data_IF_884328449484
#
_entry.id   IF_884328449484
#
_cell.length_a   1.000
_cell.length_b   1.000
_cell.length_c   1.000
_cell.angle_alpha   90.00
_cell.angle_beta   90.00
_cell.angle_gamma   90.00
#
_symmetry.space_group_name_H-M   'P 1'
#
loop_
_entity.id
_entity.type
_entity.pdbx_description
1 polymer ?
#
# COMPACT_ATOMS: atom_id res chain seq x y z
N UNK A 1 -13.94 6.54 -26.57
CA UNK A 1 -12.67 6.34 -25.60
C UNK A 1 -12.71 7.87 -24.63
N UNK A 2 -13.19 7.14 -22.96
CA UNK A 2 -13.06 7.82 -22.26
C UNK A 2 -11.36 8.58 -22.07
N UNK A 3 -11.24 10.01 -22.14
CA UNK A 3 -9.69 10.58 -22.11
C UNK A 3 -9.37 10.21 -20.43
N UNK A 4 -9.08 9.61 -19.69
CA UNK A 4 -8.57 9.03 -18.49
C UNK A 4 -7.34 10.61 -18.26
N UNK A 5 -8.07 11.64 -17.93
CA UNK A 5 -7.21 12.66 -17.27
C UNK A 5 -6.27 12.51 -16.35
N UNK A 6 -5.13 12.92 -15.93
CA UNK A 6 -4.37 12.20 -15.19
C UNK A 6 -4.47 13.70 -14.02
N UNK A 7 -5.04 13.39 -12.95
CA UNK A 7 -4.78 14.68 -11.79
C UNK A 7 -3.86 15.09 -11.49
N UNK A 8 -3.81 16.79 -11.34
CA UNK A 8 -2.80 17.06 -10.38
C UNK A 8 -2.27 16.34 -8.86
N UNK A 9 -1.18 16.80 -8.44
CA UNK A 9 -1.27 16.47 -7.37
C UNK A 9 -1.98 17.25 -6.23
N UNK A 10 -2.01 18.50 -6.32
CA UNK A 10 -3.28 19.23 -6.04
C UNK A 10 -4.85 18.80 -6.11
N UNK A 11 -4.91 18.37 -7.04
CA UNK A 11 -6.49 18.25 -7.50
C UNK A 11 -6.52 16.66 -6.69
N UNK A 12 -6.21 16.17 -7.04
CA UNK A 12 -5.80 14.38 -5.93
C UNK A 12 -6.05 14.50 -4.38
N UNK A 13 -5.06 15.82 -3.95
CA UNK A 13 -5.14 16.33 -2.50
C UNK A 13 -6.70 16.48 -2.17
N UNK A 14 -6.97 17.45 -2.98
CA UNK A 14 -8.74 18.10 -2.62
C UNK A 14 -9.93 16.98 -3.08
N UNK A 15 -9.69 16.13 -3.65
CA UNK A 15 -10.70 14.60 -3.97
C UNK A 15 -10.51 13.75 -2.57
N UNK A 16 -9.38 14.07 -2.06
CA UNK A 16 -8.85 13.13 -0.94
C UNK A 16 -9.62 13.72 -0.20
N UNK A 17 -9.80 14.94 0.74
CA UNK A 17 -10.10 15.80 1.82
C UNK A 17 -11.90 15.47 1.60
N UNK A 18 -11.85 15.86 0.58
CA UNK A 18 -13.19 16.29 0.07
C UNK A 18 -14.19 14.37 0.49
N UNK A 19 -13.41 13.24 -0.04
CA UNK A 19 -13.49 12.04 0.43
C UNK A 19 -13.25 11.71 1.87
N UNK A 20 -13.00 12.49 2.81
CA UNK A 20 -12.52 12.30 4.11
C UNK A 20 -11.41 11.10 4.32
N UNK A 21 -10.10 10.97 3.26
CA UNK A 21 -9.58 10.45 3.41
C UNK A 21 -8.24 11.23 3.50
N UNK A 22 -7.03 10.37 4.50
CA UNK A 22 -5.78 11.18 4.55
C UNK A 22 -4.56 10.33 3.72
N UNK A 23 -3.92 10.88 2.67
CA UNK A 23 -3.30 10.95 1.68
C UNK A 23 -2.01 10.75 2.24
N UNK A 24 -0.63 10.10 2.18
CA UNK A 24 0.59 10.44 2.51
C UNK A 24 1.41 10.23 1.15
N UNK A 25 2.42 10.85 0.80
CA UNK A 25 3.57 10.59 -0.32
C UNK A 25 4.56 9.85 0.32
N UNK A 26 4.83 8.91 0.50
CA UNK A 26 6.20 8.45 1.11
C UNK A 26 7.17 7.20 0.78
N UNK A 27 8.01 7.13 0.33
CA UNK A 27 9.36 6.15 0.11
C UNK A 27 9.55 5.01 0.36
N UNK A 28 9.29 3.29 0.18
CA UNK A 28 9.00 2.98 0.79
C UNK A 28 10.78 2.73 1.89
N UNK A 29 10.69 1.97 2.92
CA UNK A 29 11.43 2.30 4.03
C UNK A 29 12.56 1.40 2.94
N UNK A 30 14.41 1.63 4.06
CA UNK A 30 15.44 1.41 3.90
C UNK A 30 15.42 0.08 3.15
N UNK A 31 14.48 -1.05 3.78
CA UNK A 31 14.68 -2.27 3.25
C UNK A 31 13.65 -2.67 2.16
N UNK A 32 12.89 -1.53 1.71
CA UNK A 32 12.45 -1.47 0.43
C UNK A 32 10.81 -2.30 0.90
N UNK A 33 10.47 -2.67 2.38
CA UNK A 33 9.32 -3.68 2.15
C UNK A 33 8.34 -3.37 3.12
N UNK A 34 8.69 -2.44 4.29
CA UNK A 34 7.94 -2.17 5.46
C UNK A 34 7.13 -0.91 4.85
N UNK A 35 5.55 -0.80 4.40
CA UNK A 35 5.06 0.25 4.43
C UNK A 35 4.13 0.04 6.07
N UNK A 36 3.70 1.24 6.62
CA UNK A 36 3.12 1.59 7.60
C UNK A 36 1.70 0.96 7.13
N UNK A 37 0.93 0.03 7.64
CA UNK A 37 -0.37 -0.94 7.27
C UNK A 37 -1.44 -0.16 8.61
N UNK A 38 -0.92 0.71 9.64
CA UNK A 38 -1.83 1.44 10.81
C UNK A 38 -0.61 2.72 10.92
N UNK A 39 -1.66 3.70 11.36
CA UNK A 39 -1.48 5.08 11.58
C UNK A 39 -1.13 5.18 13.20
N UNK A 40 -0.03 6.19 13.95
CA UNK A 40 -0.04 6.42 15.53
C UNK A 40 -1.32 6.10 15.97
N UNK A 41 -2.40 6.44 15.87
CA UNK A 41 -3.66 5.79 16.54
C UNK A 41 -3.88 4.85 16.35
N UNK A 42 -3.22 3.92 15.59
CA UNK A 42 -3.54 2.82 15.04
C UNK A 42 -5.03 2.43 13.96
N UNK A 43 -5.19 3.54 13.42
CA UNK A 43 -5.91 3.92 12.30
C UNK A 43 -5.62 2.59 11.02
N UNK A 44 -6.16 2.16 10.32
CA UNK A 44 -5.48 1.17 8.81
C UNK A 44 -5.05 2.14 7.89
N UNK A 45 -4.04 1.83 7.22
CA UNK A 45 -3.87 2.37 5.82
C UNK A 45 -4.40 1.02 4.73
N UNK A 46 -4.81 1.62 3.34
CA UNK A 46 -4.52 1.17 1.99
C UNK A 46 -3.46 1.71 1.77
N UNK A 47 -2.16 0.61 0.96
CA UNK A 47 -1.06 1.19 0.78
C UNK A 47 -1.20 1.08 -0.99
N UNK A 48 -0.99 1.91 -1.60
CA UNK A 48 -0.85 1.96 -2.98
C UNK A 48 0.63 1.68 -3.31
N UNK A 49 1.38 0.86 -3.86
CA UNK A 49 1.85 0.55 -4.54
C UNK A 49 2.36 0.58 -5.61
N UNK A 50 3.03 2.09 -6.28
CA UNK A 50 3.02 1.95 -7.74
C UNK A 50 5.16 1.56 -7.57
N UNK A 51 4.83 0.93 -8.96
CA UNK A 51 6.05 0.10 -9.36
C UNK A 51 6.91 1.67 -10.43
N UNK A 52 8.45 1.08 -9.59
CA UNK A 52 9.54 2.09 -10.27
C UNK A 52 8.94 2.09 -11.94
N UNK A 53 9.84 2.95 -12.93
CA UNK A 53 10.18 2.67 -13.79
C UNK A 53 10.42 1.60 -14.57
N UNK A 54 11.61 0.72 -14.37
CA UNK A 54 12.08 -0.18 -14.53
C UNK A 54 11.46 -1.18 -14.33
N UNK A 55 10.76 -1.32 -13.08
CA UNK A 55 9.55 -2.85 -12.92
C UNK A 55 8.35 -2.88 -13.68
N UNK A 56 8.44 -0.73 -14.26
CA UNK A 56 7.35 -1.06 -15.24
C UNK A 56 7.18 -1.66 -16.67
N UNK A 57 8.77 -1.50 -16.95
CA UNK A 57 9.12 -1.71 -18.62
C UNK A 57 9.10 -3.42 -18.23
N UNK A 58 9.39 -3.92 -16.72
CA UNK A 58 9.76 -5.49 -17.37
C UNK A 58 8.07 -5.75 -16.67
N UNK A 59 6.85 -5.30 -16.99
CA UNK A 59 5.75 -5.58 -16.85
C UNK A 59 4.90 -5.78 -15.45
N UNK A 60 5.98 -5.43 -14.42
CA UNK A 60 5.22 -5.39 -13.18
C UNK A 60 4.14 -4.04 -13.22
N UNK A 61 3.08 -4.61 -12.26
CA UNK A 61 1.76 -4.02 -12.85
C UNK A 61 2.32 -2.83 -10.91
N UNK A 62 0.82 -1.89 -10.58
CA UNK A 62 0.78 -1.38 -9.47
C UNK A 62 0.19 -2.13 -8.13
N UNK A 63 0.14 -2.61 -7.61
CA UNK A 63 -0.77 -3.10 -6.45
C UNK A 63 -0.86 -2.50 -5.17
N UNK A 64 -2.06 -3.08 -4.36
CA UNK A 64 -2.73 -2.12 -3.41
C UNK A 64 -2.76 -3.12 -2.16
N UNK A 65 -2.61 -3.02 -1.00
CA UNK A 65 -2.22 -3.58 -0.17
C UNK A 65 -3.22 -3.30 1.16
N UNK A 66 -4.17 -3.82 1.50
CA UNK A 66 -4.95 -3.51 2.33
C UNK A 66 -4.56 -3.94 4.18
N UNK A 67 -4.53 -3.51 5.21
CA UNK A 67 -4.16 -4.16 6.31
C UNK A 67 -5.18 -5.59 6.97
N UNK A 68 -6.35 -5.81 6.25
CA UNK A 68 -6.63 -7.32 6.48
C UNK A 68 -5.83 -8.22 5.41
N UNK A 69 -5.50 -8.20 4.62
CA UNK A 69 -4.64 -9.07 3.54
C UNK A 69 -3.03 -9.60 4.65
N UNK A 70 -2.81 -8.50 5.11
CA UNK A 70 -2.10 -8.08 6.05
C UNK A 70 -1.79 -8.95 7.45
N UNK A 71 -2.83 -8.35 7.90
CA UNK A 71 -2.84 -9.68 9.25
C UNK A 71 -3.36 -10.93 8.87
N UNK A 72 -3.88 -11.08 8.11
CA UNK A 72 -4.16 -12.40 7.40
C UNK A 72 -2.93 -13.63 6.46
N UNK A 73 -2.40 -12.85 6.35
CA UNK A 73 -0.50 -13.13 6.19
C UNK A 73 0.36 -13.06 7.15
N UNK A 74 0.44 -12.47 7.76
CA UNK A 74 1.05 -12.51 9.49
C UNK A 74 0.51 -13.74 9.81
N UNK A 75 -0.75 -13.66 10.05
CA UNK A 75 -1.30 -14.90 11.29
C UNK A 75 -0.77 -16.35 10.25
N UNK A 76 -0.74 -16.05 8.81
CA UNK A 76 -0.39 -17.14 8.27
C UNK A 76 1.37 -17.64 8.83
N UNK A 77 2.30 -16.76 8.52
CA UNK A 77 3.73 -16.61 8.51
C UNK A 77 3.96 -17.34 10.15
N UNK A 78 3.07 -16.99 11.32
CA UNK A 78 2.78 -17.30 12.65
C UNK A 78 2.49 -18.29 12.75
N UNK A 79 1.56 -18.97 11.70
CA UNK A 79 0.76 -20.35 12.19
C UNK A 79 1.92 -21.75 11.49
N UNK A 80 2.93 -21.11 10.27
CA UNK A 80 4.25 -22.10 10.16
C UNK A 80 5.10 -21.91 10.63
N UNK A 81 5.28 -21.23 11.78
CA UNK A 81 6.03 -21.35 12.43
C UNK A 81 6.21 -22.19 13.78
N UNK A 82 4.77 -22.33 14.19
CA UNK A 82 4.51 -23.23 15.35
C UNK A 82 4.69 -24.64 14.82
N UNK A 83 4.26 -25.28 14.15
CA UNK A 83 4.34 -26.16 13.29
C UNK A 83 5.94 -27.40 13.39
N UNK A 84 6.69 -26.23 13.57
CA UNK A 84 8.20 -27.17 14.04
C UNK A 84 8.86 -27.43 15.26
N UNK A 85 7.61 -27.31 15.89
CA UNK A 85 8.45 -28.20 16.96
C UNK A 85 7.07 -29.22 17.91
N UNK A 86 7.40 -30.34 17.16
CA UNK A 86 7.22 -31.95 18.10
C UNK A 86 8.11 -33.00 17.87
#
# INVERSE_FOLDING_TARGET
>A
MEKFRMLTKEELMEAAKEANVDLRFDLPDVDGKHWNVVDENGKPFANVILPTWEEKQNGNEGSVEFYEDYVKNKKLEKRDSDDGRK
#
